data_IF_267397712851
#
_entry.id   IF_267397712851
#
_cell.length_a   1.000
_cell.length_b   1.000
_cell.length_c   1.000
_cell.angle_alpha   90.00
_cell.angle_beta   90.00
_cell.angle_gamma   90.00
#
_symmetry.space_group_name_H-M   'P 1'
#
loop_
_entity.id
_entity.type
_entity.pdbx_description
1 polymer ?
#
# COMPACT_ATOMS: atom_id res chain seq x y z
N UNK A 1 -31.00 -15.15 -28.97
CA UNK A 1 -29.94 -13.63 -28.87
C UNK A 1 -29.24 -13.25 -27.52
N UNK A 2 -28.01 -13.43 -27.82
CA UNK A 2 -26.82 -13.99 -27.13
C UNK A 2 -25.69 -14.09 -27.27
N UNK A 3 -25.12 -13.68 -28.81
CA UNK A 3 -24.08 -13.80 -29.01
C UNK A 3 -22.90 -12.27 -29.08
N UNK A 4 -23.72 -11.34 -29.27
CA UNK A 4 -23.10 -10.13 -28.78
C UNK A 4 -22.77 -9.76 -27.99
N UNK A 5 -23.22 -10.07 -26.78
CA UNK A 5 -22.79 -10.25 -24.90
C UNK A 5 -21.28 -11.27 -24.77
N UNK A 6 -21.30 -12.01 -25.15
CA UNK A 6 -19.90 -12.74 -25.44
C UNK A 6 -18.50 -12.53 -26.09
N UNK A 7 -19.07 -11.88 -27.30
CA UNK A 7 -17.62 -10.92 -28.18
C UNK A 7 -17.30 -9.69 -27.44
N UNK A 8 -18.29 -9.25 -26.99
CA UNK A 8 -17.41 -7.53 -26.22
C UNK A 8 -17.23 -7.83 -24.78
N UNK A 9 -17.02 -9.26 -24.18
CA UNK A 9 -17.20 -9.78 -22.94
C UNK A 9 -15.47 -10.41 -22.87
N UNK A 10 -15.25 -10.12 -24.70
CA UNK A 10 -13.87 -10.61 -24.72
C UNK A 10 -12.45 -9.89 -25.07
N UNK A 11 -13.17 -8.21 -25.07
CA UNK A 11 -12.31 -7.04 -25.10
C UNK A 11 -11.62 -7.23 -24.01
N UNK A 12 -10.26 -7.80 -23.84
CA UNK A 12 -9.27 -7.44 -22.77
C UNK A 12 -9.05 -6.46 -22.37
N UNK A 13 -8.51 -6.00 -21.05
CA UNK A 13 -8.06 -4.93 -21.16
C UNK A 13 -7.19 -4.10 -21.73
N UNK A 14 -7.55 -2.47 -21.89
CA UNK A 14 -6.98 -1.81 -22.79
C UNK A 14 -5.58 -1.65 -22.75
N UNK A 15 -4.85 -1.39 -23.97
CA UNK A 15 -3.24 -1.98 -24.09
C UNK A 15 -2.59 -0.25 -23.08
N UNK A 16 -3.31 0.64 -23.77
CA UNK A 16 -2.53 1.83 -23.53
C UNK A 16 -2.52 1.52 -21.31
N UNK A 17 -3.46 1.86 -20.77
CA UNK A 17 -3.41 1.81 -19.40
C UNK A 17 -2.65 1.00 -18.71
N UNK A 18 -2.37 0.03 -19.43
CA UNK A 18 -1.10 -1.26 -18.79
C UNK A 18 -0.08 -0.88 -18.98
N UNK A 19 0.48 -0.54 -20.65
CA UNK A 19 1.53 -0.07 -20.97
C UNK A 19 2.54 1.39 -20.09
N UNK A 20 1.26 1.89 -19.62
CA UNK A 20 1.14 3.33 -18.60
C UNK A 20 1.98 2.54 -17.44
N UNK A 21 1.02 2.33 -17.17
CA UNK A 21 1.23 2.00 -15.60
C UNK A 21 2.92 1.61 -15.08
N UNK A 22 2.97 0.54 -16.09
CA UNK A 22 4.47 -0.30 -16.49
C UNK A 22 5.91 0.24 -16.70
N UNK A 23 5.48 1.43 -17.28
CA UNK A 23 6.46 2.70 -17.47
C UNK A 23 6.42 3.26 -16.58
N UNK A 24 5.75 4.14 -15.98
CA UNK A 24 5.56 4.60 -14.72
C UNK A 24 6.16 3.82 -13.35
N UNK A 25 5.78 2.82 -12.88
CA UNK A 25 6.66 1.70 -12.14
C UNK A 25 7.97 1.27 -12.47
N UNK A 26 8.13 1.00 -13.58
CA UNK A 26 9.56 0.84 -13.72
C UNK A 26 10.41 1.90 -13.92
N UNK A 27 9.96 3.28 -14.60
CA UNK A 27 10.65 4.41 -14.13
C UNK A 27 11.65 5.03 -12.54
N UNK A 28 9.79 4.60 -11.86
CA UNK A 28 9.98 4.66 -10.19
C UNK A 28 11.21 4.04 -9.69
N UNK A 29 10.90 2.65 -9.93
CA UNK A 29 11.43 1.70 -9.16
C UNK A 29 13.31 2.36 -10.30
N UNK A 30 13.08 2.11 -10.74
CA UNK A 30 14.95 2.68 -11.38
C UNK A 30 15.35 4.02 -10.60
N UNK A 31 14.74 5.32 -11.01
CA UNK A 31 15.29 6.09 -10.26
C UNK A 31 14.95 6.32 -8.51
N UNK A 32 14.42 5.15 -7.93
CA UNK A 32 14.59 5.16 -6.21
C UNK A 32 15.83 4.28 -5.90
N UNK A 33 16.21 3.01 -6.93
CA UNK A 33 17.34 2.17 -6.71
C UNK A 33 18.67 3.14 -6.90
N UNK A 34 18.51 3.65 -8.06
CA UNK A 34 19.38 4.90 -8.59
C UNK A 34 19.64 5.92 -7.47
N UNK A 35 18.58 6.13 -6.53
CA UNK A 35 19.17 7.66 -5.49
C UNK A 35 19.88 6.68 -4.27
N UNK A 36 19.44 5.72 -4.11
CA UNK A 36 19.70 4.49 -3.08
C UNK A 36 21.34 4.15 -3.37
N UNK A 37 21.45 4.20 -4.56
CA UNK A 37 22.81 3.77 -4.83
C UNK A 37 23.84 4.82 -4.84
N UNK A 38 23.78 6.04 -6.14
CA UNK A 38 24.49 7.31 -5.76
C UNK A 38 24.37 7.84 -4.56
N UNK A 39 23.76 7.56 -3.43
CA UNK A 39 23.87 8.04 -1.90
C UNK A 39 24.49 6.76 -1.34
N UNK A 40 24.51 5.90 -1.30
CA UNK A 40 25.51 4.78 -1.17
C UNK A 40 27.18 5.29 -1.53
N UNK A 41 26.63 5.59 -2.81
CA UNK A 41 28.49 6.18 -3.49
C UNK A 41 29.17 7.44 -2.94
N UNK A 42 28.23 8.12 -2.83
CA UNK A 42 28.49 9.67 -2.19
C UNK A 42 29.15 9.67 -1.09
N UNK A 43 28.82 8.47 0.01
CA UNK A 43 29.27 8.57 1.18
C UNK A 43 28.36 9.93 2.26
N UNK A 44 27.58 9.81 1.62
CA UNK A 44 26.46 10.96 2.19
C UNK A 44 25.76 10.40 3.06
N UNK A 45 25.93 10.68 4.48
CA UNK A 45 25.19 10.21 6.00
C UNK A 45 23.72 10.79 5.72
N UNK A 46 22.93 9.41 5.83
CA UNK A 46 21.36 10.08 5.56
C UNK A 46 20.83 8.97 6.70
N UNK A 47 19.84 8.83 7.30
CA UNK A 47 19.07 8.17 7.86
C UNK A 47 19.14 7.15 7.55
N UNK A 48 19.53 5.94 8.38
CA UNK A 48 19.31 4.45 7.86
C UNK A 48 17.29 4.24 7.16
N UNK A 49 16.62 4.68 7.84
CA UNK A 49 14.93 4.21 7.58
C UNK A 49 14.78 4.95 6.32
N UNK A 50 15.82 6.39 6.15
CA UNK A 50 15.40 6.56 4.92
C UNK A 50 15.82 5.82 3.57
N UNK A 51 17.08 5.03 3.51
CA UNK A 51 17.37 4.11 2.85
C UNK A 51 16.26 2.78 3.09
N UNK A 52 15.71 2.20 4.05
CA UNK A 52 14.26 1.15 4.05
C UNK A 52 13.82 1.87 3.73
N UNK A 53 13.18 2.98 3.68
CA UNK A 53 11.49 3.34 3.04
C UNK A 53 11.99 3.36 1.03
N UNK A 54 13.16 4.02 1.18
CA UNK A 54 13.48 4.16 -0.71
C UNK A 54 13.28 2.53 -1.28
N UNK A 55 13.90 1.36 -0.64
CA UNK A 55 14.08 0.09 -0.55
C UNK A 55 12.78 -0.52 -0.64
N UNK A 56 12.07 -0.30 0.40
CA UNK A 56 10.37 -0.72 0.43
C UNK A 56 9.47 -0.07 -0.54
N UNK A 57 9.47 1.38 -0.99
CA UNK A 57 8.97 1.77 -2.12
C UNK A 57 9.98 1.22 -3.33
N UNK A 58 10.79 0.56 -3.37
CA UNK A 58 11.30 0.48 -4.98
C UNK A 58 10.96 -1.42 -4.83
N UNK A 59 10.73 -2.00 -3.63
CA UNK A 59 9.73 -3.51 -3.56
C UNK A 59 8.47 -3.88 -4.14
N UNK A 60 7.84 -2.59 -3.69
CA UNK A 60 6.27 -2.16 -4.37
C UNK A 60 6.37 -1.95 -5.53
N UNK A 61 7.23 -1.13 -6.45
CA UNK A 61 7.03 -1.25 -7.75
C UNK A 61 7.43 -2.49 -8.31
N UNK A 62 8.27 -2.68 -7.58
CA UNK A 62 8.66 -4.32 -8.42
C UNK A 62 7.59 -5.37 -8.24
N UNK A 63 6.87 -5.44 -7.08
CA UNK A 63 5.49 -6.60 -6.98
C UNK A 63 5.02 -6.23 -8.01
N UNK A 64 4.44 -5.21 -8.53
CA UNK A 64 3.18 -4.48 -9.87
C UNK A 64 3.97 -5.36 -11.11
N UNK A 65 5.49 -5.00 -11.02
CA UNK A 65 6.39 -5.29 -12.43
C UNK A 65 6.33 -7.18 -12.46
N UNK A 66 6.39 -8.12 -11.37
CA UNK A 66 6.38 -9.42 -11.79
C UNK A 66 5.48 -9.84 -12.69
N UNK A 67 4.07 -9.05 -13.06
CA UNK A 67 3.33 -9.65 -14.03
C UNK A 67 3.61 -9.03 -15.31
N UNK A 68 4.63 -8.46 -15.87
CA UNK A 68 5.05 -7.63 -16.61
C UNK A 68 5.40 -9.04 -18.12
N UNK A 69 4.76 -8.91 -19.33
CA UNK A 69 4.60 -9.95 -20.39
C UNK A 69 3.83 -10.88 -20.17
N UNK A 70 2.64 -10.89 -19.12
CA UNK A 70 1.53 -11.59 -18.95
C UNK A 70 0.62 -11.33 -18.45
N UNK A 71 0.39 -9.85 -18.75
CA UNK A 71 -0.76 -9.52 -18.33
C UNK A 71 -2.00 -8.92 -19.35
N UNK A 72 -1.79 -9.98 -20.38
CA UNK A 72 -2.90 -10.29 -21.61
C UNK A 72 -2.88 -11.66 -21.61
N UNK A 73 -3.57 -12.13 -22.68
CA UNK A 73 -3.83 -13.17 -23.52
C UNK A 73 -4.20 -14.33 -22.37
N UNK A 74 -3.77 -16.00 -22.20
CA UNK A 74 -3.93 -16.59 -21.40
C UNK A 74 -4.11 -16.67 -20.34
N UNK A 75 -4.72 -17.13 -19.10
CA UNK A 75 -3.61 -17.12 -17.89
C UNK A 75 -2.53 -17.12 -17.14
N UNK A 76 -1.65 -16.37 -16.93
CA UNK A 76 -0.47 -16.40 -16.33
C UNK A 76 -0.01 -18.20 -16.12
N UNK A 77 1.58 -18.79 -16.10
CA UNK A 77 1.47 -19.31 -15.36
C UNK A 77 1.42 -19.49 -13.95
N UNK A 78 0.74 -20.21 -13.22
CA UNK A 78 0.42 -20.46 -11.44
C UNK A 78 1.32 -19.40 -10.53
N UNK A 79 2.70 -20.31 -10.92
CA UNK A 79 3.87 -19.42 -9.87
C UNK A 79 3.61 -18.16 -10.36
N UNK A 80 3.88 -17.64 -11.43
CA UNK A 80 4.06 -16.22 -11.70
C UNK A 80 3.13 -15.52 -11.28
N UNK A 81 1.91 -16.00 -11.22
CA UNK A 81 0.48 -15.30 -10.63
C UNK A 81 0.29 -15.71 -9.32
N UNK A 82 1.05 -16.18 -8.74
CA UNK A 82 1.05 -16.47 -7.39
C UNK A 82 1.87 -15.74 -6.57
N UNK A 83 3.09 -15.71 -7.23
CA UNK A 83 3.96 -14.75 -6.81
C UNK A 83 3.69 -13.44 -6.87
N UNK A 84 2.76 -13.18 -7.76
CA UNK A 84 2.32 -11.57 -7.86
C UNK A 84 1.73 -11.27 -6.79
N UNK A 85 0.36 -12.13 -6.49
CA UNK A 85 -0.47 -11.98 -5.46
C UNK A 85 0.02 -11.65 -3.99
N UNK A 86 0.77 -12.99 -3.83
CA UNK A 86 1.75 -12.77 -2.45
C UNK A 86 2.48 -11.10 -2.71
N UNK A 87 3.39 -10.82 -3.63
CA UNK A 87 3.69 -9.64 -3.22
C UNK A 87 3.11 -7.88 -3.42
N UNK A 88 1.72 -8.68 -3.84
CA UNK A 88 0.81 -7.18 -4.09
C UNK A 88 0.13 -6.86 -2.35
N UNK A 89 -0.13 -7.90 -1.79
CA UNK A 89 -0.31 -8.11 -0.54
C UNK A 89 0.40 -7.66 0.40
N UNK A 90 2.09 -8.06 0.34
CA UNK A 90 2.75 -7.77 1.20
C UNK A 90 3.46 -6.66 1.16
N UNK A 91 3.07 -5.67 0.09
CA UNK A 91 4.32 -4.77 -0.09
C UNK A 91 3.27 -3.40 0.48
N UNK A 92 1.70 -3.47 0.50
CA UNK A 92 1.55 -1.80 1.30
C UNK A 92 1.72 -1.73 2.41
N UNK A 93 1.77 -3.05 3.24
CA UNK A 93 2.56 -3.14 4.55
C UNK A 93 4.14 -2.66 5.21
N UNK A 94 4.93 -2.93 4.26
CA UNK A 94 6.38 -3.26 4.14
C UNK A 94 6.51 -1.80 3.72
N UNK A 95 6.04 -1.08 2.53
CA UNK A 95 5.84 0.51 2.33
C UNK A 95 5.68 1.39 3.45
N UNK A 96 4.54 1.01 4.12
CA UNK A 96 3.93 1.94 5.06
C UNK A 96 4.46 1.86 6.68
N UNK A 97 4.90 0.84 6.89
CA UNK A 97 6.18 0.62 7.75
C UNK A 97 7.28 1.48 7.60
N UNK A 98 7.80 1.50 6.94
CA UNK A 98 8.86 2.23 6.24
C UNK A 98 8.65 3.62 6.43
N UNK A 99 7.68 3.52 5.84
CA UNK A 99 7.60 5.34 6.60
C UNK A 99 6.79 5.95 8.07
N UNK A 100 6.45 5.05 8.19
CA UNK A 100 6.27 5.27 10.14
C UNK A 100 7.55 5.47 10.95
N UNK A 101 8.38 4.56 10.21
CA UNK A 101 9.66 4.18 11.04
C UNK A 101 10.49 5.40 10.88
N UNK A 102 10.26 5.92 9.57
CA UNK A 102 10.79 7.10 9.06
C UNK A 102 10.25 8.58 9.78
N UNK A 103 9.02 8.35 9.80
CA UNK A 103 8.12 9.36 10.50
C UNK A 103 9.03 9.74 12.30
N UNK A 104 9.06 8.14 12.83
CA UNK A 104 9.32 8.49 14.48
C UNK A 104 10.76 8.59 14.27
N UNK A 105 11.88 8.64 13.44
CA UNK A 105 13.42 8.96 13.20
C UNK A 105 13.28 9.83 13.30
N UNK A 106 12.59 10.44 12.45
CA UNK A 106 12.47 12.27 12.36
C UNK A 106 12.20 12.45 13.39
N UNK A 107 10.64 12.56 13.74
CA UNK A 107 10.33 13.04 15.24
C UNK A 107 11.42 13.07 16.31
N UNK A 108 12.24 11.75 17.05
CA UNK A 108 12.98 11.80 17.82
C UNK A 108 14.47 12.37 17.42
N UNK A 109 14.70 12.97 16.22
CA UNK A 109 16.03 13.19 15.44
C UNK A 109 15.23 15.11 15.69
N UNK A 110 14.19 15.51 15.47
CA UNK A 110 14.12 16.72 16.00
C UNK A 110 13.72 17.37 17.49
N UNK A 111 13.04 16.17 18.19
CA UNK A 111 13.19 16.51 19.47
C UNK A 111 14.26 16.21 20.28
N UNK A 112 14.88 15.59 19.70
CA UNK A 112 16.78 15.35 20.12
C UNK A 112 17.50 16.50 20.33
N UNK A 113 17.38 17.10 19.16
CA UNK A 113 18.05 18.51 18.48
C UNK A 113 17.41 20.00 19.57
N UNK A 114 16.50 19.84 19.77
CA UNK A 114 15.33 20.61 21.21
C UNK A 114 15.94 19.98 22.29
N UNK A 115 16.12 19.23 22.56
CA UNK A 115 16.32 18.75 24.00
C UNK A 115 17.17 18.49 24.38
N UNK A 116 18.48 18.98 23.45
CA UNK A 116 19.63 19.10 23.15
C UNK A 116 20.13 16.81 24.37
N UNK A 117 19.49 16.14 24.32
CA UNK A 117 19.35 15.14 24.31
C UNK A 117 20.25 14.27 23.41
N UNK A 118 20.58 12.65 23.58
CA UNK A 118 21.49 11.92 22.46
C UNK A 118 20.34 10.83 22.19
N UNK A 119 20.06 10.93 21.01
CA UNK A 119 19.00 9.53 20.56
C UNK A 119 19.76 8.09 20.97
N UNK A 120 18.47 7.71 21.42
CA UNK A 120 18.82 5.96 22.10
C UNK A 120 18.82 5.52 20.57
N UNK A 121 20.04 4.32 20.29
CA UNK A 121 20.56 3.80 19.34
C UNK A 121 19.77 3.27 19.14
N UNK A 122 18.99 2.41 20.54
CA UNK A 122 18.14 1.34 20.01
C UNK A 122 17.02 1.09 19.21
N UNK A 123 16.37 1.63 19.00
CA UNK A 123 14.98 2.10 17.76
C UNK A 123 15.74 2.12 16.12
N UNK A 124 16.89 2.76 16.20
CA UNK A 124 17.38 2.52 14.63
C UNK A 124 17.83 0.82 14.60
N UNK A 125 18.52 0.41 15.31
CA UNK A 125 18.95 -0.84 15.30
C UNK A 125 18.04 -1.72 15.34
N UNK A 126 16.87 -1.90 15.68
CA UNK A 126 15.49 -2.54 15.57
C UNK A 126 14.36 -2.16 14.67
N UNK A 127 14.38 -0.80 13.90
CA UNK A 127 14.17 -0.48 13.27
C UNK A 127 13.92 -1.70 11.37
N UNK A 128 14.81 -2.54 10.99
CA UNK A 128 14.85 -3.47 10.14
C UNK A 128 13.84 -4.32 10.13
N UNK A 129 14.02 -5.11 11.51
CA UNK A 129 13.17 -6.22 11.85
C UNK A 129 11.60 -5.47 11.80
N UNK A 130 11.14 -4.66 12.06
CA UNK A 130 10.13 -4.37 12.31
C UNK A 130 9.33 -4.25 10.92
N UNK A 131 10.32 -3.80 9.69
CA UNK A 131 9.68 -4.26 8.35
C UNK A 131 9.68 -5.10 7.65
N UNK A 132 10.91 -6.18 8.10
CA UNK A 132 10.99 -7.70 7.70
C UNK A 132 9.85 -8.53 8.21
N UNK A 133 9.56 -8.32 9.76
CA UNK A 133 7.98 -8.97 9.94
C UNK A 133 6.71 -8.36 9.86
N UNK A 134 6.85 -6.64 9.18
CA UNK A 134 5.65 -6.37 8.59
C UNK A 134 5.53 -7.05 7.48
N UNK A 135 6.62 -7.48 6.27
CA UNK A 135 6.67 -7.58 5.22
C UNK A 135 6.31 -9.60 5.13
N UNK A 136 6.99 -9.82 5.82
CA UNK A 136 6.66 -11.71 6.34
C UNK A 136 5.27 -11.85 6.62
N UNK A 137 4.54 -11.58 7.43
CA UNK A 137 3.16 -11.53 8.00
C UNK A 137 2.17 -12.14 6.99
N UNK A 138 2.62 -10.54 6.06
CA UNK A 138 0.78 -10.67 4.86
C UNK A 138 1.33 -11.92 3.78
N UNK A 139 2.60 -11.62 3.88
CA UNK A 139 3.54 -12.83 2.76
C UNK A 139 3.03 -14.35 3.33
N UNK A 140 3.61 -14.37 4.29
CA UNK A 140 3.37 -15.98 4.37
C UNK A 140 1.71 -15.94 4.58
N UNK A 141 0.99 -15.35 5.10
CA UNK A 141 -0.63 -15.60 5.06
C UNK A 141 -1.08 -16.36 3.61
N UNK A 142 -0.69 -14.99 3.08
CA UNK A 142 -1.09 -14.63 1.42
C UNK A 142 -0.65 -15.89 0.75
N UNK A 143 0.71 -16.63 0.75
CA UNK A 143 1.30 -17.61 0.18
C UNK A 143 0.48 -19.09 0.77
N UNK A 144 0.03 -19.48 1.76
CA UNK A 144 -0.59 -20.60 2.32
C UNK A 144 -2.20 -20.15 1.95
N UNK A 145 -2.66 -19.30 1.91
CA UNK A 145 -3.81 -18.60 1.49
C UNK A 145 -4.19 -19.47 -0.14
N UNK A 146 -3.26 -18.59 -0.80
CA UNK A 146 -3.06 -19.50 -1.86
C UNK A 146 -2.99 -20.74 -2.44
N UNK A 147 -1.88 -20.96 -1.92
CA UNK A 147 -1.79 -22.91 -1.79
C UNK A 147 -2.72 -23.76 -1.51
N UNK A 148 -3.33 -22.81 -0.64
CA UNK A 148 -4.65 -23.91 0.34
C UNK A 148 -5.64 -24.22 -1.10
N UNK A 149 -5.74 -23.17 -2.07
CA UNK A 149 -7.03 -23.11 -2.95
C UNK A 149 -6.50 -22.59 -4.28
N UNK A 150 -5.70 -23.01 -4.99
CA UNK A 150 -4.89 -22.83 -6.57
C UNK A 150 -5.62 -22.01 -7.33
N UNK A 151 -7.07 -22.73 -7.24
CA UNK A 151 -7.95 -21.98 -8.05
C UNK A 151 -8.70 -20.73 -8.02
N UNK A 152 -8.88 -20.34 -7.52
CA UNK A 152 -8.87 -19.06 -6.61
C UNK A 152 -7.52 -18.08 -7.11
N UNK A 153 -6.76 -18.21 -7.18
CA UNK A 153 -5.55 -17.44 -7.57
C UNK A 153 -5.83 -16.86 -9.02
N UNK A 154 -5.99 -16.01 -9.86
CA UNK A 154 -6.50 -15.11 -10.83
C UNK A 154 -5.66 -13.69 -10.79
N UNK A 155 -5.50 -13.34 -12.15
CA UNK A 155 -5.37 -12.18 -12.64
C UNK A 155 -6.29 -11.31 -12.33
N UNK A 156 -6.66 -10.18 -12.21
CA UNK A 156 -7.36 -9.36 -11.61
C UNK A 156 -8.35 -8.98 -13.13
N UNK A 157 -9.08 -8.10 -13.72
CA UNK A 157 -9.62 -8.03 -14.49
C UNK A 157 -9.03 -6.89 -14.91
N UNK A 158 -8.36 -6.10 -14.58
CA UNK A 158 -7.41 -4.68 -14.85
C UNK A 158 -6.14 -5.83 -15.78
N UNK A 159 -5.59 -6.73 -15.59
CA UNK A 159 -4.52 -7.40 -15.77
C UNK A 159 -3.33 -7.11 -15.33
N UNK A 160 -3.57 -6.06 -14.45
CA UNK A 160 -1.96 -6.16 -13.85
C UNK A 160 -1.28 -7.03 -12.68
N UNK A 161 -1.99 -6.51 -12.37
CA UNK A 161 -1.56 -7.72 -11.20
C UNK A 161 -3.10 -9.33 -11.04
N UNK A 162 -2.24 -10.32 -9.85
CA UNK A 162 -2.70 -11.25 -9.39
C UNK A 162 -3.16 -10.90 -8.13
N UNK A 163 -4.72 -11.72 -8.32
CA UNK A 163 -5.10 -11.32 -6.68
C UNK A 163 -5.76 -13.32 -6.03
N UNK A 164 -6.16 -12.87 -4.79
CA UNK A 164 -6.65 -14.90 -4.40
C UNK A 164 -7.98 -14.28 -3.89
N UNK A 165 -9.02 -14.72 -5.04
CA UNK A 165 -10.53 -14.63 -5.16
C UNK A 165 -10.54 -14.98 -3.57
N UNK A 166 -12.55 -14.65 -3.92
CA UNK A 166 -13.12 -15.25 -2.25
C UNK A 166 -12.19 -15.53 -0.97
N UNK A 167 -11.01 -14.73 -1.02
CA UNK A 167 -10.23 -14.87 0.62
C UNK A 167 -10.10 -13.31 0.78
N UNK A 168 -10.91 -12.80 2.10
CA UNK A 168 -10.98 -11.71 2.84
C UNK A 168 -9.53 -11.92 3.64
N UNK A 169 -8.86 -12.75 3.79
CA UNK A 169 -7.34 -13.00 5.11
C UNK A 169 -6.81 -11.76 4.36
N UNK A 170 -6.10 -12.16 3.21
CA UNK A 170 -4.82 -11.39 2.85
C UNK A 170 -5.16 -9.54 2.76
N UNK A 171 -6.19 -9.90 2.18
CA UNK A 171 -7.25 -8.13 1.94
C UNK A 171 -7.01 -7.42 3.39
N UNK A 172 -8.01 -8.40 4.00
CA UNK A 172 -8.56 -7.49 5.96
C UNK A 172 -6.91 -7.56 6.19
N UNK A 173 -5.89 -8.37 6.88
CA UNK A 173 -4.77 -8.30 7.27
C UNK A 173 -4.01 -7.08 6.68
N UNK A 174 -3.68 -7.16 5.18
CA UNK A 174 -2.90 -5.70 4.74
C UNK A 174 -3.36 -4.37 4.72
N UNK A 175 -4.97 -4.46 4.79
CA UNK A 175 -5.76 -3.34 5.09
C UNK A 175 -5.53 -3.00 6.08
N UNK A 176 -5.89 -3.97 7.43
CA UNK A 176 -5.24 -3.21 8.69
C UNK A 176 -4.30 -2.76 9.31
N UNK A 177 -3.10 -3.50 9.01
CA UNK A 177 -1.57 -3.12 8.85
C UNK A 177 -1.45 -1.37 8.52
N UNK A 178 -1.83 -1.88 7.14
CA UNK A 178 -1.80 -0.20 6.35
C UNK A 178 -2.62 0.74 7.04
N UNK A 179 -3.66 0.59 7.92
CA UNK A 179 -4.29 1.75 8.51
C UNK A 179 -3.93 1.38 9.89
N UNK A 180 -3.39 0.83 10.81
CA UNK A 180 -3.20 1.26 12.27
C UNK A 180 -1.93 1.81 11.62
N UNK A 181 -0.84 1.52 10.74
CA UNK A 181 0.61 2.32 10.69
C UNK A 181 0.16 4.03 10.39
N UNK A 182 -0.96 4.35 9.30
CA UNK A 182 -1.41 5.71 9.30
C UNK A 182 -2.14 6.17 11.05
N UNK A 183 -2.86 5.96 11.18
CA UNK A 183 -2.97 5.93 12.29
C UNK A 183 -1.65 6.22 13.52
N UNK A 184 -0.97 5.77 13.85
CA UNK A 184 0.80 5.98 14.46
C UNK A 184 1.11 7.17 13.59
N UNK A 185 1.28 7.15 12.32
CA UNK A 185 2.07 8.06 11.55
C UNK A 185 1.36 9.65 11.97
N UNK A 186 0.26 9.65 12.08
CA UNK A 186 -1.18 10.68 12.84
C UNK A 186 -0.51 11.29 13.70
N UNK A 187 -0.57 10.12 14.63
CA UNK A 187 -0.38 10.55 16.47
C UNK A 187 1.53 10.62 16.39
N UNK A 188 2.23 10.65 15.76
CA UNK A 188 3.57 10.71 15.77
C UNK A 188 3.79 12.50 15.10
N UNK A 189 3.49 12.51 14.11
CA UNK A 189 3.41 13.97 13.85
C UNK A 189 2.59 15.24 14.27
N UNK A 190 1.50 14.42 14.79
CA UNK A 190 0.69 15.53 16.08
C UNK A 190 1.38 16.21 16.96
N UNK A 191 2.35 14.96 17.59
CA UNK A 191 2.90 14.73 18.33
C UNK A 191 4.16 15.85 18.24
N UNK A 192 4.91 15.64 17.39
CA UNK A 192 5.88 16.21 16.59
C UNK A 192 5.66 18.01 16.77
N UNK A 193 4.59 18.18 15.89
CA UNK A 193 3.88 19.78 15.23
C UNK A 193 3.57 20.51 17.40
N UNK A 194 2.61 19.79 18.03
CA UNK A 194 2.64 19.88 19.18
C UNK A 194 3.92 20.32 19.82
N UNK A 195 5.00 19.42 19.91
CA UNK A 195 6.07 19.39 20.76
C UNK A 195 6.63 20.58 19.70
N UNK A 196 6.61 21.07 18.59
CA UNK A 196 7.50 22.10 17.79
C UNK A 196 6.31 23.44 18.03
N UNK A 197 5.62 23.67 18.28
CA UNK A 197 4.44 24.48 18.98
C UNK A 197 4.71 25.02 20.39
N UNK A 198 5.33 24.33 20.87
CA UNK A 198 5.60 24.51 22.40
C UNK A 198 6.67 24.97 22.88
N UNK A 199 7.86 24.57 21.91
CA UNK A 199 9.05 24.86 22.05
C UNK A 199 9.49 25.80 20.47
N UNK A 200 8.25 26.80 20.12
CA UNK A 200 8.85 27.92 19.26
C UNK A 200 9.81 28.88 19.52
N UNK A 201 10.25 29.36 20.62
CA UNK A 201 11.14 29.99 21.14
C UNK A 201 12.57 29.19 20.98
N UNK A 202 12.78 28.31 21.72
CA UNK A 202 14.14 27.52 20.82
C UNK A 202 13.95 27.26 19.17
N UNK A 203 13.18 27.13 18.72
CA UNK A 203 13.39 26.90 17.27
C UNK A 203 13.55 27.72 16.72
N UNK A 204 12.98 29.29 16.72
CA UNK A 204 13.52 30.72 16.72
C UNK A 204 14.80 30.45 17.02
N UNK A 205 15.84 30.29 18.22
CA UNK A 205 16.80 30.87 18.76
C UNK A 205 18.03 29.72 17.77
N UNK A 206 17.36 28.47 17.76
CA UNK A 206 18.16 27.81 16.49
C UNK A 206 18.40 28.29 15.41
N UNK A 207 16.97 28.43 14.55
CA UNK A 207 17.34 28.97 13.26
C UNK A 207 17.83 30.37 12.99
N UNK A 208 18.00 31.46 14.12
CA UNK A 208 19.04 32.44 14.14
C UNK A 208 20.47 32.18 13.98
N UNK A 209 21.00 31.11 14.37
CA UNK A 209 22.16 30.19 14.46
C UNK A 209 22.34 29.88 13.02
N UNK A 210 22.10 29.74 12.22
CA UNK A 210 21.79 29.44 10.90
C UNK A 210 22.00 27.96 10.50
N UNK A 211 21.65 27.29 11.76
CA UNK A 211 22.03 25.33 11.78
C UNK A 211 20.57 25.02 10.72
N UNK A 212 20.55 24.29 9.51
CA UNK A 212 19.94 23.64 9.03
C UNK A 212 18.63 22.52 9.56
N UNK A 213 18.11 23.92 10.37
CA UNK A 213 16.51 22.60 10.99
C UNK A 213 15.91 22.30 9.71
N UNK A 214 15.74 20.68 9.73
CA UNK A 214 15.12 19.93 8.80
C UNK A 214 13.44 19.98 9.06
N UNK A 215 12.76 21.44 9.18
CA UNK A 215 11.65 21.89 8.60
C UNK A 215 11.30 21.41 7.07
N UNK A 216 12.01 21.93 6.36
CA UNK A 216 11.16 21.35 4.64
C UNK A 216 11.42 19.58 4.90
N UNK A 217 11.86 19.14 5.51
CA UNK A 217 11.74 17.23 5.53
C UNK A 217 10.47 16.93 6.00
N UNK A 218 10.16 17.45 7.11
CA UNK A 218 8.84 17.67 8.35
C UNK A 218 7.85 17.77 7.44
N UNK A 219 7.53 18.94 6.63
CA UNK A 219 6.86 19.50 5.66
C UNK A 219 6.13 18.60 4.67
N UNK A 220 7.53 18.23 4.09
CA UNK A 220 7.04 17.13 2.74
C UNK A 220 6.48 16.08 3.24
N UNK A 221 7.04 15.24 4.71
CA UNK A 221 6.55 13.92 5.17
C UNK A 221 5.36 14.10 5.18
N UNK A 222 4.81 15.27 5.88
CA UNK A 222 3.56 16.10 6.23
C UNK A 222 2.44 15.41 5.41
N UNK A 223 2.89 16.55 3.94
CA UNK A 223 2.26 16.35 2.64
C UNK A 223 1.49 15.35 2.29
N UNK A 224 2.61 13.78 2.22
CA UNK A 224 2.63 13.07 1.62
C UNK A 224 1.96 11.98 2.59
N UNK A 225 1.94 11.80 4.16
CA UNK A 225 1.01 11.49 4.71
C UNK A 225 -0.45 11.58 5.02
N UNK A 226 -0.78 12.91 4.79
CA UNK A 226 -1.83 13.73 4.46
C UNK A 226 -2.26 13.25 3.04
N UNK A 227 -1.94 13.41 2.66
CA UNK A 227 -2.32 12.51 0.57
C UNK A 227 -2.73 11.28 0.78
N UNK A 228 -1.81 10.30 1.29
CA UNK A 228 -1.84 9.04 1.89
C UNK A 228 -3.36 8.85 2.42
N UNK A 229 -3.50 9.51 3.73
CA UNK A 229 -4.58 9.24 4.40
C UNK A 229 -5.93 9.67 3.98
N UNK A 230 -6.12 10.52 2.89
CA UNK A 230 -6.63 11.37 2.48
C UNK A 230 -7.65 9.77 1.62
N UNK A 231 -6.20 9.43 0.44
CA UNK A 231 -6.67 8.14 -0.18
C UNK A 231 -7.40 6.73 0.28
N UNK A 232 -6.98 6.40 1.25
CA UNK A 232 -7.64 6.04 2.56
C UNK A 232 -8.97 5.85 2.56
N UNK A 233 -9.23 7.33 3.06
CA UNK A 233 -10.50 7.61 3.20
C UNK A 233 -11.29 7.32 2.04
N UNK A 234 -10.79 7.71 1.05
CA UNK A 234 -11.67 7.40 -0.44
C UNK A 234 -12.08 6.31 -0.08
N UNK A 235 -10.84 5.42 -0.09
CA UNK A 235 -11.19 4.03 -0.51
C UNK A 235 -11.74 3.41 0.43
N UNK A 236 -12.08 3.90 1.72
CA UNK A 236 -13.31 3.01 2.48
C UNK A 236 -14.55 3.89 2.41
N UNK A 237 -14.64 5.06 1.76
CA UNK A 237 -15.88 5.43 1.61
C UNK A 237 -16.57 5.10 0.56
N UNK A 238 -15.61 4.97 -0.85
CA UNK A 238 -16.04 3.79 -1.71
C UNK A 238 -16.70 2.23 -1.35
N UNK A 239 -15.83 1.40 -0.95
CA UNK A 239 -16.21 0.45 0.34
C UNK A 239 -17.70 0.21 0.72
N UNK A 240 -17.72 1.09 1.90
CA UNK A 240 -18.81 1.33 2.54
C UNK A 240 -20.00 1.21 1.76
N UNK A 241 -19.69 3.07 0.46
CA UNK A 241 -21.26 2.91 -0.35
C UNK A 241 -21.40 1.46 -1.22
N UNK A 242 -20.72 0.77 -1.56
CA UNK A 242 -20.64 -0.69 -2.54
C UNK A 242 -21.37 -1.39 -1.33
N UNK A 243 -20.92 -1.48 -0.50
CA UNK A 243 -21.61 -2.99 0.85
C UNK A 243 -23.07 -2.52 0.77
N UNK A 244 -23.28 -0.97 1.16
CA UNK A 244 -24.87 -0.84 1.44
C UNK A 244 -25.43 -0.92 -0.23
N UNK A 245 -25.27 -0.76 -1.05
CA UNK A 245 -26.12 -0.81 -2.28
C UNK A 245 -25.97 -2.38 -2.69
N UNK A 246 -25.25 -3.14 -2.13
CA UNK A 246 -25.41 -5.00 -2.32
C UNK A 246 -26.53 -5.02 -1.54
N UNK A 247 -26.53 -4.78 -0.48
CA UNK A 247 -27.70 -4.89 0.54
C UNK A 247 -29.06 -3.85 0.35
N UNK A 248 -29.10 -3.25 -0.31
CA UNK A 248 -30.26 -2.72 -0.62
C UNK A 248 -31.02 -3.35 -2.14
N UNK A 249 -30.44 -3.84 -3.49
CA UNK A 249 -30.25 -4.49 -3.90
C UNK A 249 -30.73 -6.20 -3.57
N UNK A 250 -30.23 -6.81 -2.73
CA UNK A 250 -30.83 -7.93 -1.99
C UNK A 250 -32.20 -8.11 -1.41
N UNK A 251 -32.17 -6.64 -0.91
CA UNK A 251 -33.34 -6.42 -0.43
C UNK A 251 -34.62 -6.32 -1.00
N UNK A 252 -34.36 -5.65 -2.00
CA UNK A 252 -35.47 -5.62 -3.20
C UNK A 252 -36.20 -6.78 -3.94
N UNK A 253 -35.46 -7.85 -4.10
CA UNK A 253 -35.56 -8.82 -4.43
C UNK A 253 -36.74 -9.73 -3.99
N UNK A 254 -36.80 -9.95 -2.13
CA UNK A 254 -37.41 -10.44 -1.65
C UNK A 254 -38.85 -9.75 -1.68
N UNK A 255 -39.38 -9.27 -2.54
CA UNK A 255 -40.31 -8.29 -2.35
C UNK A 255 -41.37 -8.34 -3.66
N UNK A 256 -40.68 -9.30 -4.56
CA UNK A 256 -41.74 -10.41 -5.76
C UNK A 256 -42.36 -11.69 -4.81
N UNK A 257 -43.29 -11.84 -4.36
CA UNK A 257 -44.18 -12.84 -4.42
C UNK A 257 -43.91 -13.62 -5.45
N UNK A 258 -43.71 -14.71 -5.56
CA UNK A 258 -43.61 -15.83 -6.24
C UNK A 258 -45.06 -16.20 -6.07
N UNK A 259 -45.72 -15.58 -7.33
CA UNK A 259 -46.59 -16.26 -7.68
C UNK A 259 -46.32 -17.53 -8.28
N UNK A 260 -47.02 -18.53 -7.30
CA UNK A 260 -46.91 -19.98 -7.83
C UNK A 260 -48.01 -19.57 -9.32
N UNK A 261 -47.44 -20.10 -9.74
CA UNK A 261 -47.86 -20.70 -11.20
C UNK A 261 -48.15 -22.09 -10.53
N UNK A 262 -49.44 -22.72 -10.18
CA UNK A 262 -49.93 -23.91 -10.21
C UNK A 262 -50.58 -23.87 -11.30
N UNK A 263 -50.37 -24.35 -12.92
CA UNK A 263 -51.05 -24.69 -14.31
C UNK A 263 -50.37 -26.30 -14.39
N UNK A 264 -51.51 -27.12 -13.59
CA UNK A 264 -51.08 -28.61 -14.09
C UNK A 264 -51.80 -28.67 -15.16
N UNK A 265 -51.46 -29.64 -16.29
CA UNK A 265 -52.23 -30.56 -16.85
C UNK A 265 -51.09 -31.78 -17.64
N UNK A 266 -51.13 -33.14 -17.26
CA UNK A 266 -51.73 -33.45 -18.52
C UNK A 266 -51.34 -33.82 -19.37
N UNK A 267 -50.02 -34.40 -19.56
CA UNK A 267 -50.30 -35.77 -21.02
C UNK A 267 -49.31 -36.65 -21.12
#
# INVERSE_FOLDING_TARGET
>A
MDSSSSVLQRAGPALEPIVAGNVLLGLACALLLMIVLLAWLSGAQRMTTWYLLLLSSAAYCLSFLVLVGHQRGPEPPLQVCALSAVFIYSAPPIVAGGVLLFVIELHLRMTSILASKAMGEKLVRFAPWGIVISHLIPFWTSLVTGLSDVTNIKRDSSGVFCHIENSLVPTALTGTMVVLYMILMFIVEGATVIHLIRRRSAVRAIRLRGSYFPLHLFGRTLFFTLSGGFAIIIVLVINFVKDVSSELTVGADCRRPRLWHSAGMLF
#
